data_IF_126718409539
#
_entry.id   IF_126718409539
#
_cell.length_a   1.000
_cell.length_b   1.000
_cell.length_c   1.000
_cell.angle_alpha   90.00
_cell.angle_beta   90.00
_cell.angle_gamma   90.00
#
_symmetry.space_group_name_H-M   'P 1'
#
loop_
_entity.id
_entity.type
_entity.pdbx_description
1 polymer ?
#
# COMPACT_ATOMS: atom_id res chain seq x y z
N UNK A 1 -39.27 6.59 2.97
CA UNK A 1 -37.68 7.00 3.28
C UNK A 1 -36.98 7.48 2.30
N UNK A 2 -36.85 8.83 2.18
CA UNK A 2 -36.00 9.56 1.19
C UNK A 2 -34.65 9.37 1.87
N UNK A 3 -33.79 8.59 0.74
CA UNK A 3 -32.45 8.24 1.12
C UNK A 3 -31.72 9.07 0.13
N UNK A 4 -31.23 10.04 1.61
CA UNK A 4 -30.61 11.29 1.09
C UNK A 4 -28.74 10.37 0.39
N UNK A 5 -28.65 11.00 -0.96
CA UNK A 5 -26.85 10.25 -1.45
C UNK A 5 -26.37 11.02 -1.10
N UNK A 6 -25.17 10.87 -0.69
CA UNK A 6 -24.11 11.99 -0.14
C UNK A 6 -22.72 11.56 -1.18
N UNK A 7 -22.90 12.62 -1.95
CA UNK A 7 -21.57 12.21 -2.87
C UNK A 7 -20.48 12.37 -2.06
N UNK A 8 -19.41 11.36 -2.08
CA UNK A 8 -18.33 11.24 -1.16
C UNK A 8 -17.57 12.53 -1.24
N UNK A 9 -17.25 12.54 -2.95
CA UNK A 9 -16.64 13.51 -3.86
C UNK A 9 -17.00 14.96 -3.27
N UNK A 10 -18.08 15.46 -2.88
CA UNK A 10 -18.66 16.35 -2.05
C UNK A 10 -18.08 17.05 -1.22
N UNK A 11 -17.35 16.00 -0.26
CA UNK A 11 -16.55 15.84 1.41
C UNK A 11 -15.62 16.71 1.13
N UNK A 12 -14.92 17.61 2.14
CA UNK A 12 -13.70 18.28 2.30
C UNK A 12 -12.82 16.95 2.66
N UNK A 13 -11.61 17.59 2.59
CA UNK A 13 -10.32 16.51 2.08
C UNK A 13 -10.24 16.15 3.59
N UNK A 14 -10.41 17.03 4.95
CA UNK A 14 -10.35 15.96 6.31
C UNK A 14 -11.22 15.10 6.78
N UNK A 15 -12.62 15.44 5.78
CA UNK A 15 -13.54 14.38 6.33
C UNK A 15 -13.57 13.01 5.88
N UNK A 16 -12.65 13.29 4.26
CA UNK A 16 -12.10 12.34 3.00
C UNK A 16 -10.71 11.80 4.23
N UNK A 17 -9.94 11.99 4.43
CA UNK A 17 -8.68 11.81 5.19
C UNK A 17 -9.58 11.02 6.59
N UNK A 18 -10.11 11.38 7.50
CA UNK A 18 -10.27 10.80 8.56
C UNK A 18 -11.40 9.61 8.48
N UNK A 19 -12.34 9.26 7.29
CA UNK A 19 -12.90 8.28 6.83
C UNK A 19 -11.55 7.40 6.09
N UNK A 20 -10.65 7.91 5.33
CA UNK A 20 -9.41 6.36 5.09
C UNK A 20 -8.76 6.32 5.70
N UNK A 21 -8.49 7.19 6.53
CA UNK A 21 -7.37 6.60 7.95
C UNK A 21 -8.40 5.42 9.01
N UNK A 22 -9.44 5.14 8.51
CA UNK A 22 -10.28 4.12 9.62
C UNK A 22 -10.02 2.76 8.53
N UNK A 23 -9.68 2.78 7.70
CA UNK A 23 -9.48 1.78 6.64
C UNK A 23 -8.25 1.17 6.37
N UNK A 24 -7.80 -0.27 6.27
CA UNK A 24 -6.79 -0.64 5.96
C UNK A 24 -6.27 -0.15 4.58
N UNK A 25 -4.98 0.68 4.73
CA UNK A 25 -4.44 1.52 3.95
C UNK A 25 -4.28 1.06 2.74
N UNK A 26 -3.83 -0.34 2.53
CA UNK A 26 -3.19 -1.55 1.36
C UNK A 26 -4.56 -1.72 0.38
N UNK A 27 -6.11 -1.71 1.19
CA UNK A 27 -7.29 -1.89 0.71
C UNK A 27 -7.75 -0.55 0.21
N UNK A 28 -7.22 0.44 0.55
CA UNK A 28 -7.34 2.02 0.37
C UNK A 28 -6.48 2.32 -0.89
N UNK A 29 -4.90 1.89 -1.45
CA UNK A 29 -4.30 2.61 -2.04
C UNK A 29 -4.73 1.54 -3.01
N UNK A 30 -5.13 0.00 -3.44
CA UNK A 30 -5.52 -0.68 -4.40
C UNK A 30 -6.54 -0.05 -4.70
N UNK A 31 -7.79 0.20 -4.18
CA UNK A 31 -9.04 0.92 -4.25
C UNK A 31 -9.18 1.92 -5.16
N UNK A 32 -8.48 2.98 -4.85
CA UNK A 32 -8.30 4.40 -4.70
C UNK A 32 -7.67 5.02 -5.61
N UNK A 33 -6.02 4.62 -5.81
CA UNK A 33 -5.34 5.19 -6.64
C UNK A 33 -5.58 4.73 -8.03
N UNK A 34 -5.10 6.00 -9.15
CA UNK A 34 -5.55 6.10 -10.03
C UNK A 34 -7.58 6.58 -10.53
N UNK A 35 -7.84 5.99 -9.72
CA UNK A 35 -9.36 5.92 -9.90
C UNK A 35 -9.89 7.62 -9.83
N UNK A 36 -9.91 8.77 -9.18
CA UNK A 36 -10.26 9.81 -9.35
C UNK A 36 -9.20 11.21 -9.27
N UNK A 37 -8.54 12.21 -9.15
CA UNK A 37 -7.64 12.99 -9.39
C UNK A 37 -7.44 13.49 -7.33
N UNK A 38 -9.00 13.64 -7.19
CA UNK A 38 -9.06 14.74 -5.59
C UNK A 38 -8.38 12.94 -4.75
N UNK A 39 -9.46 11.49 -4.85
CA UNK A 39 -8.48 10.59 -3.97
C UNK A 39 -7.30 10.40 -4.53
N UNK A 40 -6.48 10.44 -5.54
CA UNK A 40 -5.32 9.72 -6.11
C UNK A 40 -4.41 10.97 -5.14
N UNK A 41 -4.54 12.30 -4.92
CA UNK A 41 -3.90 13.03 -3.84
C UNK A 41 -3.88 12.50 -2.53
N UNK A 42 -4.89 12.06 -1.98
CA UNK A 42 -5.22 12.06 -0.50
C UNK A 42 -4.35 10.70 -0.06
N UNK A 43 -4.98 9.86 -1.06
CA UNK A 43 -4.17 7.78 -0.71
C UNK A 43 -2.55 8.35 -0.91
N UNK A 44 -2.05 9.43 -1.35
CA UNK A 44 -0.49 9.33 -2.30
C UNK A 44 0.24 10.19 -1.21
N UNK A 45 -0.64 10.38 0.18
CA UNK A 45 0.20 11.31 1.20
C UNK A 45 0.67 10.49 1.89
N UNK A 46 1.60 11.18 2.63
CA UNK A 46 2.82 10.09 3.47
C UNK A 46 1.85 9.58 4.71
N UNK A 47 0.88 9.80 5.51
CA UNK A 47 0.13 9.08 6.00
C UNK A 47 0.02 7.46 5.61
N UNK A 48 -0.48 7.77 4.79
CA UNK A 48 -0.81 5.92 4.03
C UNK A 48 0.11 5.17 2.88
N UNK A 49 1.20 6.01 2.65
CA UNK A 49 2.18 5.69 1.95
C UNK A 49 4.01 5.39 2.30
N UNK A 50 3.55 5.90 3.79
CA UNK A 50 5.18 5.73 4.56
C UNK A 50 5.62 4.20 4.97
N UNK A 51 4.53 3.52 5.65
CA UNK A 51 4.62 2.09 6.13
C UNK A 51 4.08 1.23 4.68
N UNK A 52 4.66 0.35 4.55
CA UNK A 52 3.92 -0.19 3.17
C UNK A 52 3.82 -1.89 3.53
N UNK A 53 2.82 -2.83 4.12
CA UNK A 53 2.90 -4.12 4.15
C UNK A 53 2.24 -5.02 3.01
N UNK A 54 3.33 -5.60 2.47
CA UNK A 54 2.85 -6.67 1.05
C UNK A 54 2.47 -7.55 1.75
N UNK A 55 2.90 -8.37 2.55
CA UNK A 55 2.93 -9.62 3.21
C UNK A 55 1.77 -9.89 3.66
N UNK A 56 0.36 -9.16 4.07
CA UNK A 56 -0.79 -9.17 3.97
C UNK A 56 -2.22 -9.58 3.07
N UNK A 57 -1.16 -9.30 1.58
CA UNK A 57 -2.12 -9.49 0.32
C UNK A 57 -1.52 -11.28 0.08
N UNK A 58 0.00 -11.35 0.39
CA UNK A 58 -0.02 -12.95 0.19
C UNK A 58 0.12 -13.82 1.09
N UNK A 59 -0.24 -13.40 2.36
CA UNK A 59 -0.67 -14.50 3.27
C UNK A 59 -2.15 -15.38 3.18
N UNK A 60 -2.93 -14.65 2.86
CA UNK A 60 -4.46 -15.01 2.09
C UNK A 60 -4.19 -16.29 1.36
N UNK A 61 -3.59 -17.68 1.74
CA UNK A 61 -3.10 -18.72 -0.11
C UNK A 61 -1.94 -17.97 -0.75
N UNK A 62 -0.81 -18.77 -0.57
CA UNK A 62 0.23 -18.50 -1.55
C UNK A 62 -0.24 -18.97 -3.18
N UNK A 63 -1.42 -19.58 -3.35
CA UNK A 63 -1.88 -19.76 -4.89
C UNK A 63 -3.50 -19.76 -5.56
N UNK A 64 -3.74 -18.03 -4.46
CA UNK A 64 -5.25 -17.67 -5.31
C UNK A 64 -4.52 -16.47 -5.87
N UNK A 65 -5.33 -16.89 -7.15
CA UNK A 65 -4.79 -16.22 -8.66
C UNK A 65 -5.06 -14.56 -8.31
N UNK A 66 -5.98 -14.46 -7.65
CA UNK A 66 -6.55 -12.96 -7.16
C UNK A 66 -5.30 -12.33 -6.30
N UNK A 67 -5.16 -13.14 -5.60
CA UNK A 67 -3.84 -12.51 -4.14
C UNK A 67 -2.76 -12.13 -5.46
N UNK A 68 -2.31 -12.77 -6.33
CA UNK A 68 -1.30 -12.41 -7.10
C UNK A 68 -1.64 -11.42 -8.08
N UNK A 69 -2.99 -11.31 -8.81
CA UNK A 69 -3.09 -10.63 -9.27
C UNK A 69 -3.37 -9.07 -8.17
N UNK A 70 -3.65 -9.15 -7.11
CA UNK A 70 -3.38 -7.51 -6.74
C UNK A 70 -1.89 -7.26 -5.94
N UNK A 71 -1.27 -8.07 -5.89
CA UNK A 71 0.49 -8.10 -5.71
C UNK A 71 0.92 -7.50 -7.31
N UNK A 72 0.36 -7.94 -7.93
CA UNK A 72 1.10 -7.76 -9.54
C UNK A 72 1.10 -6.07 -9.75
N UNK A 73 -0.59 -5.19 -9.19
CA UNK A 73 -0.85 -4.43 -10.00
C UNK A 73 -0.14 -3.07 -9.11
N UNK A 74 0.14 -3.92 -7.28
CA UNK A 74 0.91 -2.57 -6.22
C UNK A 74 2.48 -2.75 -7.12
N UNK A 75 2.64 -3.89 -7.43
CA UNK A 75 4.49 -4.03 -8.38
C UNK A 75 4.32 -3.03 -9.45
N UNK A 76 3.32 -3.26 -9.99
CA UNK A 76 3.45 -2.52 -11.69
C UNK A 76 3.07 -0.97 -11.47
N UNK A 77 1.76 -0.95 -10.89
CA UNK A 77 1.31 0.43 -10.47
C UNK A 77 1.65 1.52 -9.72
N UNK A 78 0.81 0.58 -8.41
CA UNK A 78 0.94 1.85 -6.97
C UNK A 78 2.20 1.97 -6.55
N UNK A 79 3.23 1.06 -6.38
CA UNK A 79 4.85 1.45 -5.76
C UNK A 79 5.83 2.23 -6.69
N UNK A 80 5.76 1.98 -8.24
CA UNK A 80 5.96 3.15 -8.75
C UNK A 80 5.44 4.37 -8.26
N UNK A 81 4.05 5.28 -7.82
CA UNK A 81 3.61 5.77 -8.26
C UNK A 81 3.97 6.36 -6.27
N UNK A 82 4.50 5.79 -5.44
CA UNK A 82 4.30 6.30 -3.99
C UNK A 82 5.83 6.05 -3.53
N UNK A 83 6.37 5.14 -3.83
CA UNK A 83 8.19 4.71 -4.00
C UNK A 83 8.90 6.03 -2.91
N UNK A 84 8.30 7.33 -3.66
CA UNK A 84 9.35 8.36 -3.14
C UNK A 84 8.66 8.57 -1.33
N UNK A 85 7.76 8.09 -0.84
CA UNK A 85 7.54 8.56 0.12
C UNK A 85 7.25 7.09 1.15
N UNK A 86 7.96 5.65 0.43
CA UNK A 86 7.86 5.06 1.58
C UNK A 86 9.28 5.10 2.20
N UNK A 87 8.86 4.62 3.60
CA UNK A 87 10.49 4.71 4.65
C UNK A 87 10.56 3.54 4.92
N UNK A 88 9.23 2.62 5.37
CA UNK A 88 9.54 1.05 5.98
C UNK A 88 8.51 0.09 4.83
N UNK A 89 9.50 -1.15 4.68
CA UNK A 89 8.38 -1.89 3.79
C UNK A 89 8.19 -3.45 4.29
N UNK A 90 7.21 -4.19 4.47
CA UNK A 90 7.11 -4.80 4.97
C UNK A 90 7.19 -6.31 3.89
N UNK A 91 7.69 -7.23 3.69
CA UNK A 91 7.73 -7.88 2.69
C UNK A 91 7.88 -9.55 3.20
N UNK A 92 7.30 -10.41 2.22
CA UNK A 92 7.67 -12.03 2.19
C UNK A 92 9.44 -11.99 1.64
N UNK A 93 9.93 -13.07 1.88
CA UNK A 93 11.55 -13.59 1.34
C UNK A 93 11.25 -13.54 -0.07
N UNK A 94 10.15 -14.64 -0.59
CA UNK A 94 10.23 -14.57 -1.59
C UNK A 94 9.38 -13.63 -3.02
N UNK A 95 9.40 -12.33 -2.30
CA UNK A 95 8.91 -11.32 -2.95
C UNK A 95 9.72 -9.77 -3.22
N UNK A 96 10.71 -9.98 -2.52
CA UNK A 96 11.74 -9.16 -1.77
C UNK A 96 12.78 -8.56 -2.91
N UNK A 97 13.15 -9.30 -4.19
CA UNK A 97 13.28 -9.09 -5.57
C UNK A 97 12.33 -8.60 -6.60
N UNK A 98 11.08 -9.07 -6.58
CA UNK A 98 10.22 -8.34 -7.40
C UNK A 98 9.94 -6.49 -6.87
N UNK A 99 9.67 -6.19 -5.36
CA UNK A 99 9.65 -5.21 -5.00
C UNK A 99 11.00 -4.21 -4.65
N UNK A 100 11.94 -4.51 -4.47
CA UNK A 100 12.78 -4.26 -4.35
C UNK A 100 13.82 -3.35 -5.46
N UNK A 101 13.48 -3.98 -7.02
CA UNK A 101 13.90 -3.81 -8.08
C UNK A 101 13.26 -3.12 -9.18
N UNK A 102 11.57 -2.38 -8.32
CA UNK A 102 11.09 -1.77 -8.90
C UNK A 102 10.87 -0.31 -9.01
N UNK A 103 11.87 -0.04 -8.45
CA UNK A 103 11.83 1.47 -7.76
C UNK A 103 13.17 1.83 -7.09
N UNK A 104 12.83 3.56 -7.04
CA UNK A 104 14.63 4.20 -6.29
C UNK A 104 13.56 4.91 -4.86
N UNK A 105 14.07 3.55 -4.28
CA UNK A 105 12.96 3.87 -2.58
C UNK A 105 14.30 4.96 -1.96
N UNK A 106 13.75 6.21 -2.20
CA UNK A 106 14.90 7.75 -1.71
C UNK A 106 14.60 7.66 -0.33
N UNK A 107 13.77 7.28 0.36
CA UNK A 107 13.15 7.35 1.84
C UNK A 107 13.36 6.24 2.46
N UNK A 108 13.63 5.27 2.02
CA UNK A 108 13.61 3.79 2.76
C UNK A 108 14.97 3.48 3.30
N UNK A 109 14.48 2.92 4.89
CA UNK A 109 15.47 3.11 5.39
C UNK A 109 15.25 1.66 6.37
N UNK A 110 14.24 0.83 6.20
CA UNK A 110 13.17 -0.10 6.99
C UNK A 110 12.90 -0.73 5.83
N UNK A 111 13.38 -2.61 5.95
CA UNK A 111 12.80 -3.29 5.03
C UNK A 111 12.72 -4.74 6.27
N UNK A 112 11.23 -4.97 6.80
CA UNK A 112 11.14 -5.86 7.46
C UNK A 112 10.43 -7.22 6.68
N UNK A 113 10.84 -8.40 7.11
CA UNK A 113 10.86 -9.85 5.95
C UNK A 113 10.21 -10.30 7.51
N UNK A 114 9.08 -11.23 7.15
CA UNK A 114 8.12 -11.88 7.96
C UNK A 114 8.30 -13.35 7.05
N UNK A 115 8.35 -13.98 7.93
CA UNK A 115 8.68 -15.74 7.33
C UNK A 115 7.31 -16.38 8.16
N UNK A 116 6.33 -17.00 7.47
CA UNK A 116 6.19 -18.01 8.68
C UNK A 116 6.66 -18.99 9.22
N UNK A 117 8.07 -18.96 9.15
CA UNK A 117 8.54 -20.10 9.90
C UNK A 117 9.90 -19.40 10.71
N UNK A 118 10.31 -18.32 10.15
CA UNK A 118 11.34 -17.33 11.21
C UNK A 118 10.85 -15.72 11.36
N UNK A 119 11.75 -16.01 12.96
CA UNK A 119 11.28 -14.15 13.56
C UNK A 119 12.44 -13.50 12.85
N UNK A 120 12.25 -11.86 12.15
CA UNK A 120 12.29 -10.92 11.34
C UNK A 120 14.43 -10.81 11.46
N UNK A 121 14.71 -10.84 10.46
CA UNK A 121 16.10 -10.40 10.04
C UNK A 121 15.74 -8.96 9.59
N UNK A 122 16.10 -7.87 10.40
CA UNK A 122 16.40 -6.69 10.21
C UNK A 122 17.39 -6.09 8.68
N UNK A 123 17.81 -5.37 7.75
CA UNK A 123 18.35 -5.26 7.38
C UNK A 123 18.51 -3.58 7.60
N UNK A 124 19.21 -2.59 7.91
CA UNK A 124 19.27 -1.34 7.73
C UNK A 124 20.05 -1.09 7.17
N UNK A 125 19.33 -0.13 5.84
CA UNK A 125 20.42 0.43 4.89
C UNK A 125 21.09 1.39 5.17
N UNK A 126 22.31 1.44 4.90
CA UNK A 126 23.28 2.88 5.38
C UNK A 126 23.94 3.60 4.13
#
# INVERSE_FOLDING_TARGET
MNHSTVDILALCDEILLDILNKLNNMDVLYSLIGVNRKLDSLVRDVTFTQSIDLVTILSNEHNDSRNKSIFDRFCSDIIPRIQHNIESLTLDPLSIDRVLCIGNYSKLHKVALVNDQFEIATRIFN
#
